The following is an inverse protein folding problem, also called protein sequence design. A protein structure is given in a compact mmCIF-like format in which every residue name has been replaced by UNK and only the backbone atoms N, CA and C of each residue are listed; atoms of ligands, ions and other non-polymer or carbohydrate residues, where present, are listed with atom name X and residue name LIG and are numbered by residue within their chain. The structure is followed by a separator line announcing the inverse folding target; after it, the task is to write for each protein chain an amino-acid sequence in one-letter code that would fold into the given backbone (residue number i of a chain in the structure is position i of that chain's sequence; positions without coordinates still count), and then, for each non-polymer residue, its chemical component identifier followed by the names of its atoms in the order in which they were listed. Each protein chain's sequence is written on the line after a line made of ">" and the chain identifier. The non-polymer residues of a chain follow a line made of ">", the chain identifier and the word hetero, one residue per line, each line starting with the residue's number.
data_IF_401288918793
#
_entry.id   IF_401288918793
#
_cell.length_a   1.000
_cell.length_b   1.000
_cell.length_c   1.000
_cell.angle_alpha   90.00
_cell.angle_beta   90.00
_cell.angle_gamma   90.00
#
_symmetry.space_group_name_H-M   'P 1'
#
loop_
_entity.id
_entity.type
_entity.pdbx_description
1 polymer ?
#
# COMPACT_ATOMS: atom_id res chain seq x y z
N UNK A 1 -14.64 18.14 21.49
CA UNK A 1 -15.04 16.52 20.70
C UNK A 1 -15.95 17.11 19.29
N UNK A 2 -16.61 17.65 19.05
CA UNK A 2 -17.62 17.86 17.86
C UNK A 2 -16.64 19.00 16.93
N UNK A 3 -15.77 19.92 17.22
CA UNK A 3 -14.92 20.58 16.42
C UNK A 3 -14.15 19.74 15.28
N UNK A 4 -13.33 18.67 16.32
CA UNK A 4 -12.39 17.76 15.73
C UNK A 4 -12.72 16.86 15.20
N UNK A 5 -13.93 16.50 14.88
CA UNK A 5 -15.26 15.56 14.14
C UNK A 5 -15.34 15.99 12.53
N UNK A 6 -15.68 16.87 13.18
CA UNK A 6 -16.11 18.29 12.26
C UNK A 6 -15.03 18.78 11.13
N UNK A 7 -13.95 18.69 11.83
CA UNK A 7 -12.38 18.54 10.83
C UNK A 7 -12.24 17.46 10.49
N UNK A 8 -12.11 16.37 10.53
CA UNK A 8 -11.90 15.21 10.04
C UNK A 8 -12.60 14.90 8.80
N UNK A 9 -14.19 15.15 9.21
CA UNK A 9 -15.05 15.03 8.20
C UNK A 9 -14.40 16.07 6.87
N UNK A 10 -14.07 17.28 7.18
CA UNK A 10 -13.70 18.29 6.19
C UNK A 10 -12.40 17.59 5.41
N UNK A 11 -11.74 17.02 5.89
CA UNK A 11 -10.68 16.68 5.66
C UNK A 11 -10.41 15.47 4.74
N UNK A 12 -11.40 14.39 5.28
CA UNK A 12 -11.72 13.53 4.31
C UNK A 12 -12.60 13.63 3.26
N UNK A 13 -13.75 14.47 3.37
CA UNK A 13 -14.10 15.40 2.09
C UNK A 13 -13.08 15.70 1.13
N UNK A 14 -12.32 16.20 1.47
CA UNK A 14 -10.89 17.16 0.66
C UNK A 14 -10.34 15.89 -0.10
N UNK A 15 -9.83 15.48 0.87
CA UNK A 15 -8.99 13.88 -0.19
C UNK A 15 -9.99 13.38 -0.97
N UNK A 16 -11.22 12.94 -0.39
CA UNK A 16 -11.79 12.61 -1.67
C UNK A 16 -12.01 13.13 -2.98
N UNK A 17 -12.03 14.92 -2.72
CA UNK A 17 -12.33 15.61 -3.79
C UNK A 17 -11.06 15.53 -4.75
N UNK A 18 -9.89 16.14 -3.59
CA UNK A 18 -8.39 15.68 -4.58
C UNK A 18 -8.16 14.34 -5.37
N UNK A 19 -8.54 13.10 -4.58
CA UNK A 19 -7.57 11.84 -5.64
C UNK A 19 -9.02 11.87 -6.47
N UNK A 20 -10.12 12.62 -6.67
CA UNK A 20 -11.23 12.09 -7.55
C UNK A 20 -11.33 10.73 -7.88
N UNK A 21 -10.98 9.73 -7.42
CA UNK A 21 -11.27 8.57 -7.43
C UNK A 21 -12.24 7.73 -6.94
N UNK A 22 -13.08 8.69 -5.69
CA UNK A 22 -14.41 8.15 -5.23
C UNK A 22 -15.47 9.23 -5.49
N UNK A 23 -16.44 8.25 -5.97
CA UNK A 23 -17.74 8.91 -6.02
C UNK A 23 -18.12 9.24 -4.25
N UNK A 24 -17.90 10.47 -4.03
CA UNK A 24 -18.54 11.28 -3.03
C UNK A 24 -19.88 11.00 -3.13
N UNK A 25 -20.92 10.16 -2.87
CA UNK A 25 -22.15 9.52 -3.28
C UNK A 25 -22.49 9.54 -1.42
N UNK A 26 -22.31 9.85 -0.48
CA UNK A 26 -22.55 10.38 0.96
C UNK A 26 -23.42 9.06 1.43
N UNK A 27 -22.93 7.87 0.56
CA UNK A 27 -23.76 6.69 0.92
C UNK A 27 -22.54 5.71 1.45
N UNK A 28 -21.76 5.37 1.77
CA UNK A 28 -21.25 4.82 1.88
C UNK A 28 -21.34 4.12 3.41
N UNK A 29 -21.87 2.90 3.80
CA UNK A 29 -22.24 2.64 5.30
C UNK A 29 -21.08 2.24 6.01
N UNK A 30 -19.83 3.14 6.17
CA UNK A 30 -18.65 2.62 6.91
C UNK A 30 -18.83 3.70 8.57
N UNK A 31 -18.29 2.83 9.24
CA UNK A 31 -18.09 3.74 10.85
C UNK A 31 -16.79 3.47 11.10
N UNK A 32 -16.15 4.90 11.95
CA UNK A 32 -14.95 5.16 12.21
C UNK A 32 -14.86 4.83 13.78
N UNK A 33 -14.03 3.43 14.22
CA UNK A 33 -14.21 3.59 15.67
C UNK A 33 -12.78 3.48 16.30
N UNK A 34 -12.86 3.96 17.18
CA UNK A 34 -11.22 4.08 17.37
C UNK A 34 -11.44 3.37 18.97
N UNK A 35 -10.20 2.51 18.84
CA UNK A 35 -10.21 1.50 20.13
C UNK A 35 -8.40 1.66 20.18
N UNK A 36 -8.23 1.17 21.59
CA UNK A 36 -7.21 0.75 22.11
C UNK A 36 -6.34 -0.53 21.94
N UNK A 37 -7.30 -1.40 21.27
CA UNK A 37 -6.24 -2.07 20.75
C UNK A 37 -7.25 -2.66 19.61
N UNK A 38 -6.81 -3.00 18.38
CA UNK A 38 -7.52 -3.75 17.56
C UNK A 38 -7.45 -5.51 17.26
N UNK A 39 -6.52 -6.00 18.03
CA UNK A 39 -6.31 -7.45 17.86
C UNK A 39 -8.09 -7.66 18.89
N UNK A 40 -7.67 -7.44 20.06
CA UNK A 40 -8.47 -7.58 21.33
C UNK A 40 -10.00 -7.42 20.69
N UNK A 41 -10.76 -6.29 19.85
CA UNK A 41 -11.77 -5.24 19.58
C UNK A 41 -11.84 -6.90 18.35
N UNK A 42 -11.10 -7.43 17.57
CA UNK A 42 -11.37 -8.09 16.47
C UNK A 42 -11.40 -9.12 16.58
N UNK A 43 -10.91 -9.92 17.96
CA UNK A 43 -11.53 -11.17 18.66
C UNK A 43 -12.39 -11.59 19.67
N UNK A 44 -13.00 -10.13 19.81
CA UNK A 44 -14.06 -9.95 20.59
C UNK A 44 -14.96 -10.34 19.56
N UNK A 45 -14.89 -9.86 19.04
CA UNK A 45 -15.99 -10.14 17.37
C UNK A 45 -15.99 -11.40 16.25
N UNK A 46 -14.75 -11.94 16.14
CA UNK A 46 -14.60 -12.80 14.65
C UNK A 46 -13.35 -13.40 15.62
N UNK A 47 -13.38 -14.74 16.81
CA UNK A 47 -11.68 -15.11 17.42
C UNK A 47 -11.11 -15.98 16.18
N UNK A 48 -11.89 -16.33 15.32
CA UNK A 48 -11.28 -17.24 14.35
C UNK A 48 -10.51 -16.16 13.11
N UNK A 49 -10.77 -15.44 12.62
CA UNK A 49 -10.26 -14.28 12.28
C UNK A 49 -8.66 -13.65 12.73
N UNK A 50 -9.00 -13.30 13.91
CA UNK A 50 -8.20 -12.66 14.58
C UNK A 50 -7.05 -13.94 14.89
N UNK A 51 -6.97 -14.92 14.50
CA UNK A 51 -5.93 -15.69 15.08
C UNK A 51 -5.07 -16.43 13.62
N UNK A 52 -6.09 -16.50 12.76
CA UNK A 52 -6.01 -16.68 11.17
C UNK A 52 -4.76 -15.76 10.50
N UNK A 53 -5.72 -14.03 10.50
CA UNK A 53 -5.23 -13.61 9.64
C UNK A 53 -4.14 -11.69 10.37
N UNK A 54 -4.66 -11.88 11.91
CA UNK A 54 -3.62 -10.77 12.44
C UNK A 54 -2.63 -11.80 13.68
N UNK A 55 -2.08 -11.04 14.24
CA UNK A 55 -1.09 -11.48 15.68
C UNK A 55 -1.11 -10.37 16.36
N UNK A 56 -1.74 -10.78 17.94
CA UNK A 56 -0.83 -10.21 19.12
C UNK A 56 0.32 -9.22 18.80
N UNK A 57 1.19 -10.10 18.16
CA UNK A 57 2.17 -9.27 17.66
C UNK A 57 2.63 -8.17 17.09
N UNK A 58 1.52 -8.16 16.03
CA UNK A 58 1.10 -7.20 14.84
C UNK A 58 1.09 -5.69 15.54
N UNK A 59 2.14 -5.01 15.39
CA UNK A 59 1.27 -3.43 15.95
C UNK A 59 0.53 -2.74 14.36
N UNK A 60 -0.56 -2.60 14.88
CA UNK A 60 -1.62 -2.51 13.74
C UNK A 60 -2.12 -0.77 14.86
N UNK A 61 -1.91 -0.32 13.64
CA UNK A 61 -2.43 1.35 13.56
C UNK A 61 -3.46 1.59 13.25
N UNK A 62 -4.52 0.97 12.27
CA UNK A 62 -5.82 0.79 11.57
C UNK A 62 -6.15 -0.45 10.67
N UNK A 63 -7.24 -0.66 10.76
CA UNK A 63 -8.07 -2.07 10.38
C UNK A 63 -8.94 -1.17 9.34
N UNK A 64 -9.25 -1.83 8.17
CA UNK A 64 -10.50 -1.98 7.59
C UNK A 64 -10.98 -3.39 7.94
N UNK A 65 -12.10 -3.29 8.52
CA UNK A 65 -12.43 -4.42 8.80
C UNK A 65 -14.01 -4.91 8.66
N UNK A 66 -14.35 -5.83 8.60
CA UNK A 66 -16.07 -6.11 8.32
C UNK A 66 -16.22 -7.24 9.46
N UNK A 67 -17.06 -6.66 9.88
CA UNK A 67 -17.88 -6.78 11.41
C UNK A 67 -18.99 -8.31 11.02
N UNK A 68 -19.04 -8.79 11.93
CA UNK A 68 -20.09 -10.02 11.73
C UNK A 68 -21.26 -9.98 11.74
N UNK A 69 -21.83 -8.85 11.82
CA UNK A 69 -23.15 -8.42 11.33
C UNK A 69 -23.39 -7.53 10.12
N UNK A 70 -22.04 -7.58 9.26
CA UNK A 70 -21.56 -7.30 8.25
C UNK A 70 -21.19 -5.78 8.21
N UNK A 71 -21.46 -4.79 9.09
CA UNK A 71 -21.03 -3.89 8.86
C UNK A 71 -19.24 -3.15 8.73
N UNK A 72 -19.30 -2.28 7.63
CA UNK A 72 -18.12 -1.81 7.32
C UNK A 72 -17.27 -0.99 8.71
N UNK A 73 -16.19 -1.42 9.21
CA UNK A 73 -15.42 -0.61 10.22
C UNK A 73 -13.85 -0.28 9.50
N UNK A 74 -14.05 0.97 10.05
CA UNK A 74 -12.48 1.68 10.14
C UNK A 74 -12.23 1.87 11.79
N UNK A 75 -11.16 0.91 11.96
CA UNK A 75 -10.79 0.41 13.31
C UNK A 75 -9.19 1.47 13.33
N UNK A 76 -9.32 1.99 14.57
CA UNK A 76 -8.25 3.12 14.50
C UNK A 76 -7.76 3.12 15.81
N UNK A 77 -6.26 3.05 16.14
CA UNK A 77 -5.77 2.74 17.19
C UNK A 77 -5.72 4.35 17.92
N UNK A 78 -5.70 4.39 19.06
CA UNK A 78 -4.98 5.63 19.74
C UNK A 78 -4.35 5.26 20.31
N UNK A 79 -3.15 6.21 20.13
CA UNK A 79 -1.74 6.64 20.58
C UNK A 79 -1.06 7.85 19.37
N UNK A 80 -0.44 8.31 20.69
CA UNK A 80 -0.14 9.53 20.25
C UNK A 80 1.49 9.61 19.72
N UNK A 81 1.76 8.56 19.00
CA UNK A 81 2.88 8.47 17.90
C UNK A 81 2.58 8.33 16.43
N UNK A 82 0.68 8.41 16.38
CA UNK A 82 0.82 8.08 15.20
C UNK A 82 0.09 9.17 14.46
N UNK A 83 0.29 9.12 13.14
CA UNK A 83 -0.41 10.41 12.34
C UNK A 83 -1.93 9.65 11.77
N UNK A 84 -2.73 9.76 12.83
CA UNK A 84 -4.64 9.57 12.98
C UNK A 84 -5.27 9.81 11.44
N UNK A 85 -5.54 10.90 11.17
CA UNK A 85 -5.69 10.99 9.87
C UNK A 85 -5.10 10.75 8.60
N UNK A 86 -3.73 10.71 8.45
CA UNK A 86 -3.08 9.43 7.72
C UNK A 86 -3.56 7.82 7.38
N UNK A 87 -3.79 7.72 8.78
CA UNK A 87 -4.30 6.05 9.08
C UNK A 87 -5.55 5.94 8.31
N UNK A 88 -6.97 7.05 9.20
CA UNK A 88 -8.22 6.82 8.83
C UNK A 88 -8.25 7.33 6.78
N UNK A 89 -7.24 8.14 6.46
CA UNK A 89 -7.43 7.79 4.95
C UNK A 89 -6.81 6.88 3.98
N UNK A 90 -6.27 5.92 4.71
CA UNK A 90 -5.48 4.76 4.34
C UNK A 90 -6.43 3.76 4.52
N UNK A 91 -6.90 3.63 5.39
CA UNK A 91 -8.21 2.54 5.81
C UNK A 91 -9.35 3.24 4.76
N UNK A 92 -9.55 4.15 4.89
CA UNK A 92 -10.76 4.54 4.04
C UNK A 92 -10.65 4.37 2.43
N UNK A 93 -9.27 4.40 1.66
CA UNK A 93 -9.01 3.66 -0.13
C UNK A 93 -9.43 2.58 0.01
N UNK A 94 -8.91 2.01 1.19
CA UNK A 94 -9.80 -0.02 1.40
C UNK A 94 -11.04 -0.38 1.44
N UNK A 95 -11.58 0.81 1.73
CA UNK A 95 -13.56 0.99 1.74
C UNK A 95 -14.15 0.83 0.30
N UNK A 96 -13.06 2.17 -0.49
CA UNK A 96 -13.75 2.35 -1.71
C UNK A 96 -13.46 0.83 -2.43
N UNK A 97 -11.66 0.55 -2.61
CA UNK A 97 -11.18 0.02 -3.39
C UNK A 97 -12.13 -1.68 -3.07
N UNK A 98 -12.50 -2.05 -2.26
CA UNK A 98 -13.24 -3.45 -1.57
C UNK A 98 -14.98 -2.87 -2.40
N UNK A 99 -15.22 -1.98 -2.24
CA UNK A 99 -16.86 -1.72 -2.40
C UNK A 99 -16.54 -1.70 -4.29
N UNK A 100 -15.65 -1.32 -4.58
CA UNK A 100 -15.74 -0.89 -6.70
C UNK A 100 -15.19 -2.67 -6.72
N UNK A 101 -14.16 -3.63 -6.09
CA UNK A 101 -14.42 -4.72 -6.21
C UNK A 101 -15.29 -5.48 -6.14
N UNK A 102 -16.72 -5.42 -5.08
CA UNK A 102 -17.55 -5.87 -4.89
C UNK A 102 -18.32 -5.74 -5.92
N UNK A 103 -18.82 -4.87 -6.53
CA UNK A 103 -19.55 -4.18 -7.30
C UNK A 103 -19.18 -5.06 -9.11
N UNK A 104 -17.48 -4.94 -9.42
CA UNK A 104 -17.46 -5.29 -10.57
C UNK A 104 -17.42 -6.75 -10.49
N UNK A 105 -17.38 -7.83 -9.44
CA UNK A 105 -17.79 -9.24 -9.03
C UNK A 105 -19.02 -9.78 -9.00
N UNK A 106 -19.84 -8.83 -8.67
CA UNK A 106 -20.99 -8.85 -7.97
C UNK A 106 -21.05 -10.24 -6.74
N UNK A 107 -20.37 -9.81 -5.95
CA UNK A 107 -19.87 -10.01 -4.55
C UNK A 107 -20.35 -9.31 -3.43
N UNK A 108 -21.75 -9.71 -2.34
CA UNK A 108 -22.40 -8.84 -1.97
C UNK A 108 -21.49 -9.38 -0.29
N UNK A 109 -20.51 -10.31 -0.17
CA UNK A 109 -19.72 -10.60 1.13
C UNK A 109 -18.46 -10.29 1.04
N UNK A 110 -18.60 -8.94 1.81
CA UNK A 110 -17.41 -8.23 1.81
C UNK A 110 -16.19 -9.10 2.45
N UNK A 111 -16.14 -9.98 3.47
CA UNK A 111 -15.46 -10.55 4.04
C UNK A 111 -14.60 -11.49 2.97
N UNK A 112 -15.22 -12.06 2.44
CA UNK A 112 -14.94 -13.33 1.48
C UNK A 112 -13.51 -12.49 0.55
N UNK A 113 -13.95 -11.08 0.50
CA UNK A 113 -12.83 -10.42 -0.35
C UNK A 113 -11.33 -9.87 0.05
N UNK A 114 -11.85 -9.80 1.59
CA UNK A 114 -10.30 -9.62 2.29
C UNK A 114 -9.96 -11.07 2.17
N UNK A 115 -10.04 -11.79 2.28
CA UNK A 115 -9.40 -12.72 1.98
C UNK A 115 -8.45 -12.91 0.69
N UNK A 116 -8.78 -12.14 -0.24
CA UNK A 116 -8.09 -12.28 -1.37
C UNK A 116 -6.87 -11.49 -1.43
N UNK A 117 -5.89 -12.20 -0.74
CA UNK A 117 -4.15 -11.59 -1.04
C UNK A 117 -3.85 -10.89 -1.86
N UNK A 118 -4.39 -11.08 -3.33
CA UNK A 118 -3.37 -10.73 -3.96
C UNK A 118 -4.27 -9.21 -4.15
N UNK A 119 -5.73 -9.03 -4.53
CA UNK A 119 -6.31 -7.79 -4.26
C UNK A 119 -5.60 -6.72 -3.25
N UNK A 120 -5.75 -7.52 -1.68
CA UNK A 120 -4.89 -6.81 -0.45
C UNK A 120 -4.02 -6.20 -1.03
N UNK A 121 -2.90 -7.00 -1.33
CA UNK A 121 -1.35 -6.18 -1.90
C UNK A 121 -1.47 -5.23 -2.63
N UNK A 122 -2.65 -5.12 -3.68
CA UNK A 122 -2.72 -3.92 -4.68
C UNK A 122 -3.41 -3.11 -3.92
N UNK A 123 -4.58 -3.41 -3.18
CA UNK A 123 -5.12 -2.02 -2.07
C UNK A 123 -4.54 -1.25 -1.40
N UNK A 124 -3.24 -1.97 -0.91
CA UNK A 124 -2.11 -1.52 0.16
C UNK A 124 -1.24 -0.76 -0.69
N UNK A 125 -1.33 -0.70 -2.07
CA UNK A 125 -0.41 0.38 -2.84
C UNK A 125 -1.32 1.09 -2.59
N UNK A 126 -2.18 1.26 -3.41
CA UNK A 126 -3.45 2.01 -3.75
C UNK A 126 -3.48 3.03 -2.87
N UNK A 127 -3.79 2.65 -1.87
CA UNK A 127 -4.11 3.23 -0.14
C UNK A 127 -2.79 4.02 -0.03
N UNK A 128 -1.35 3.65 0.14
CA UNK A 128 -0.35 4.29 0.28
C UNK A 128 -0.24 5.93 -0.62
N UNK A 129 -0.33 5.08 -1.95
CA UNK A 129 -0.21 5.91 -3.37
C UNK A 129 -1.31 7.16 -2.95
N UNK A 130 -2.28 7.19 -2.59
CA UNK A 130 -3.52 8.29 -2.64
C UNK A 130 -3.62 8.81 -1.53
N UNK A 131 -2.87 8.12 -0.43
CA UNK A 131 -2.82 9.23 1.16
C UNK A 131 -1.52 9.84 0.92
N UNK A 132 -0.10 9.65 0.24
CA UNK A 132 0.98 10.20 0.67
C UNK A 132 0.90 11.37 -0.76
N UNK A 133 0.40 11.18 -1.83
CA UNK A 133 0.30 11.52 -2.70
C UNK A 133 -0.76 12.91 -2.29
N UNK A 134 -1.90 12.98 -1.48
CA UNK A 134 -2.53 14.12 -0.84
C UNK A 134 -1.70 14.73 -0.04
N UNK A 135 -1.03 14.25 1.57
CA UNK A 135 0.00 14.83 1.96
C UNK A 135 1.11 15.46 1.59
N UNK A 136 1.40 15.14 0.29
CA UNK A 136 2.90 15.60 -0.24
C UNK A 136 1.94 17.00 -1.14
N UNK A 137 1.11 16.88 -1.90
CA UNK A 137 0.09 18.30 -2.34
C UNK A 137 0.00 19.41 -1.05
N UNK A 138 -0.42 18.40 0.13
CA UNK A 138 -0.44 19.71 1.20
C UNK A 138 1.00 20.04 1.98
N UNK A 139 1.77 19.38 1.94
CA UNK A 139 3.18 20.36 2.29
C UNK A 139 3.88 20.38 1.09
N UNK A 140 3.68 20.67 0.18
CA UNK A 140 4.37 20.54 -1.46
C UNK A 140 5.68 21.91 -1.73
N UNK A 141 5.42 23.01 -0.76
CA UNK A 141 5.99 24.01 -0.59
C UNK A 141 7.27 23.94 -0.17
N UNK A 142 6.98 22.75 1.26
CA UNK A 142 7.98 23.08 2.44
C UNK A 142 9.24 21.93 1.89
N UNK A 143 9.26 21.08 0.83
CA UNK A 143 9.77 19.61 0.86
C UNK A 143 10.68 19.83 -0.25
N UNK A 144 11.78 19.21 -0.04
CA UNK A 144 12.78 19.06 -1.22
C UNK A 144 12.23 17.97 -1.64
N UNK A 145 11.83 17.14 -3.07
CA UNK A 145 11.46 16.23 -3.41
C UNK A 145 12.13 14.65 -3.73
N UNK A 146 13.24 15.49 -3.83
CA UNK A 146 14.61 14.43 -3.91
C UNK A 146 15.24 14.23 -2.52
N UNK A 147 15.52 14.79 -1.19
CA UNK A 147 15.48 13.96 0.14
C UNK A 147 14.55 12.90 0.56
N UNK A 148 13.55 13.64 0.06
CA UNK A 148 12.14 12.96 0.87
C UNK A 148 12.95 11.37 -0.21
N UNK A 149 12.60 11.13 -1.49
CA UNK A 149 12.67 10.39 -2.32
C UNK A 149 13.76 9.26 -1.98
N UNK A 150 15.20 10.45 -1.51
CA UNK A 150 15.99 9.68 -0.63
C UNK A 150 15.81 8.95 0.69
N UNK A 151 14.66 9.38 1.58
CA UNK A 151 14.44 8.48 2.48
C UNK A 151 13.73 7.64 2.93
N UNK A 152 12.79 7.95 1.51
CA UNK A 152 11.51 6.89 1.33
C UNK A 152 12.59 5.09 0.96
N UNK A 153 13.88 5.15 0.15
CA UNK A 153 14.59 4.34 -0.63
C UNK A 153 15.49 3.96 0.69
N UNK A 154 16.36 5.00 1.79
CA UNK A 154 16.63 4.01 2.87
C UNK A 154 15.61 3.81 3.64
N UNK A 155 14.52 3.72 3.93
CA UNK A 155 13.64 3.04 4.75
C UNK A 155 13.40 1.70 4.39
N UNK A 156 13.46 1.89 2.87
CA UNK A 156 13.22 0.46 2.25
C UNK A 156 14.22 -0.47 2.42
N UNK A 157 15.50 0.25 2.06
CA UNK A 157 16.68 -0.43 2.32
C UNK A 157 17.14 -0.78 3.43
N UNK A 158 16.77 -0.02 4.43
CA UNK A 158 17.12 -0.50 5.86
C UNK A 158 16.03 -1.77 6.58
N UNK A 159 14.73 -1.41 6.00
CA UNK A 159 13.97 -3.04 6.02
C UNK A 159 14.19 -3.99 5.68
N UNK A 160 15.33 -4.30 4.50
CA UNK A 160 15.37 -5.09 4.00
C UNK A 160 17.00 -6.09 4.77
N UNK A 161 17.61 -4.76 5.34
CA UNK A 161 19.26 -5.23 5.90
C UNK A 161 18.88 -5.41 7.51
N UNK A 162 17.91 -5.47 7.86
CA UNK A 162 17.50 -5.55 8.93
C UNK A 162 16.66 -6.83 9.51
N UNK A 163 16.58 -7.88 8.39
CA UNK A 163 15.16 -8.55 8.67
C UNK A 163 15.86 -9.88 8.61
N UNK A 164 16.40 -10.49 9.77
CA UNK A 164 17.00 -11.65 10.09
C UNK A 164 16.48 -13.29 8.93
N UNK A 165 15.36 -13.03 9.03
CA UNK A 165 14.16 -13.92 7.97
C UNK A 165 12.48 -12.84 7.92
N UNK A 166 13.33 -12.70 6.51
CA UNK A 166 12.06 -11.99 5.75
C UNK A 166 10.81 -13.64 5.63
N UNK A 167 9.50 -12.95 6.30
CA UNK A 167 8.43 -13.12 5.58
C UNK A 167 8.12 -12.40 3.77
N UNK A 168 7.55 -13.61 2.80
CA UNK A 168 7.20 -12.87 1.68
C UNK A 168 6.32 -12.15 1.82
N UNK A 169 5.12 -12.37 2.39
CA UNK A 169 4.16 -11.68 2.34
C UNK A 169 4.25 -10.36 2.91
N UNK A 170 4.92 -10.34 3.88
CA UNK A 170 5.43 -8.67 4.78
C UNK A 170 6.28 -8.16 4.14
N UNK A 171 7.49 -8.24 3.10
CA UNK A 171 8.48 -7.98 2.59
C UNK A 171 7.36 -7.62 1.16
N UNK A 172 6.81 -8.25 0.46
CA UNK A 172 5.99 -7.62 -0.54
C UNK A 172 5.11 -6.97 -0.37
N UNK A 173 4.36 -6.76 1.05
CA UNK A 173 3.02 -5.91 1.50
C UNK A 173 3.96 -4.47 1.83
N UNK A 174 5.19 -4.77 2.21
CA UNK A 174 6.17 -3.36 2.84
C UNK A 174 6.50 -2.80 1.86
N UNK A 175 7.11 -3.54 0.35
CA UNK A 175 7.24 -2.92 -0.49
C UNK A 175 6.54 -2.17 -1.41
N UNK A 176 5.61 -2.84 -1.64
CA UNK A 176 4.21 -2.21 -2.33
C UNK A 176 3.79 -0.71 -1.86
N UNK A 177 3.57 -0.70 -0.46
CA UNK A 177 3.56 0.71 0.01
C UNK A 177 4.63 1.35 -0.18
N UNK A 178 6.03 1.18 -0.05
CA UNK A 178 6.87 2.26 -0.22
C UNK A 178 7.10 2.49 -1.92
N UNK A 179 6.39 2.03 -3.03
CA UNK A 179 6.31 1.91 -3.84
C UNK A 179 5.11 3.27 -4.54
N UNK A 180 4.14 2.73 -3.55
CA UNK A 180 2.96 4.10 -3.81
C UNK A 180 3.49 5.01 -3.05
N UNK A 181 4.23 5.30 -2.16
CA UNK A 181 4.97 6.61 -1.09
C UNK A 181 5.33 6.97 -2.39
N UNK A 182 6.99 6.43 -3.14
CA UNK A 182 7.70 6.81 -4.39
C UNK A 182 6.41 7.59 -5.69
N UNK A 183 5.90 6.19 -6.23
CA UNK A 183 4.57 7.33 -7.39
C UNK A 183 3.87 8.57 -6.98
N UNK A 184 3.13 7.82 -5.62
CA UNK A 184 2.75 9.67 -5.16
C UNK A 184 3.41 10.91 -5.56
N UNK A 185 4.65 10.87 -4.67
CA UNK A 185 5.86 12.12 -4.45
C UNK A 185 5.88 12.28 -6.10
N UNK A 186 6.78 11.16 -7.15
CA UNK A 186 6.88 11.36 -8.27
C UNK A 186 6.18 12.54 -9.42
N UNK A 187 4.41 11.92 -8.96
CA UNK A 187 3.56 12.19 -9.63
C UNK A 187 3.18 14.02 -9.64
N UNK A 188 3.39 14.08 -8.37
CA UNK A 188 3.75 15.71 -7.40
C UNK A 188 4.83 16.46 -8.10
N UNK A 189 6.04 15.75 -8.59
CA UNK A 189 7.20 16.21 -8.72
C UNK A 189 7.69 15.67 -10.32
N UNK A 190 6.95 15.68 -11.27
CA UNK A 190 7.41 15.03 -12.65
C UNK A 190 8.87 15.14 -13.26
N UNK A 191 9.16 16.66 -13.13
CA UNK A 191 10.20 16.73 -13.53
C UNK A 191 11.56 16.64 -12.67
N UNK A 192 11.60 16.53 -11.33
CA UNK A 192 12.58 16.53 -10.42
C UNK A 192 12.82 15.04 -10.51
N UNK A 193 12.32 14.38 -10.09
CA UNK A 193 11.74 12.88 -9.98
C UNK A 193 11.78 11.89 -11.19
N UNK A 194 12.50 11.19 -11.40
CA UNK A 194 12.67 9.99 -12.64
C UNK A 194 11.92 8.60 -12.10
N UNK A 195 10.63 8.40 -12.90
CA UNK A 195 10.29 7.37 -12.90
C UNK A 195 10.98 5.94 -12.25
N UNK A 196 12.04 5.53 -12.54
CA UNK A 196 13.01 5.06 -12.18
C UNK A 196 14.19 4.92 -11.11
N UNK A 197 13.78 5.61 -9.88
CA UNK A 197 15.33 5.88 -8.74
C UNK A 197 15.86 4.56 -8.52
N UNK A 198 17.17 5.13 -8.84
CA UNK A 198 18.47 4.27 -8.26
C UNK A 198 18.26 3.44 -7.39
N UNK A 199 18.57 2.15 -7.62
CA UNK A 199 19.14 1.14 -6.19
C UNK A 199 17.28 1.65 -5.46
N UNK A 200 16.54 1.62 -6.07
CA UNK A 200 14.77 1.48 -5.10
C UNK A 200 14.31 0.12 -5.63
N UNK A 201 15.11 -0.99 -6.57
CA UNK A 201 14.57 -2.06 -6.76
C UNK A 201 15.57 -3.43 -5.94
N UNK A 202 15.07 -4.21 -5.89
CA UNK A 202 15.90 -5.21 -5.08
C UNK A 202 16.32 -6.01 -6.23
N UNK A 203 15.11 -6.51 -7.15
CA UNK A 203 16.07 -7.34 -8.32
C UNK A 203 15.05 -6.93 -9.36
N UNK A 204 15.25 -7.81 -10.73
CA UNK A 204 14.41 -7.68 -11.91
C UNK A 204 12.53 -7.97 -11.47
N UNK A 205 12.27 -8.83 -10.47
CA UNK A 205 11.32 -9.18 -9.64
C UNK A 205 10.57 -8.01 -9.22
N UNK A 206 10.96 -7.68 -8.57
CA UNK A 206 10.37 -6.28 -8.36
C UNK A 206 10.45 -5.23 -9.25
N UNK A 207 11.30 -5.06 -9.52
CA UNK A 207 11.29 -4.16 -10.85
C UNK A 207 9.76 -4.49 -11.94
N UNK A 208 9.74 -5.71 -12.45
CA UNK A 208 8.55 -5.90 -12.75
C UNK A 208 6.80 -5.65 -12.07
N UNK A 209 7.38 -5.60 -11.04
CA UNK A 209 6.27 -5.50 -10.04
C UNK A 209 5.69 -3.67 -9.63
N UNK A 210 6.95 -2.87 -9.84
CA UNK A 210 6.82 -1.81 -9.64
C UNK A 210 6.68 -0.87 -11.16
N UNK A 211 6.66 -2.30 -12.25
CA UNK A 211 6.10 -1.48 -13.40
C UNK A 211 4.35 -1.60 -13.64
N UNK A 212 4.02 -2.73 -13.09
CA UNK A 212 2.95 -3.10 -13.11
C UNK A 212 2.26 -2.33 -12.08
N UNK A 213 2.78 -2.05 -11.26
CA UNK A 213 1.76 -1.14 -10.04
C UNK A 213 1.45 0.50 -10.76
N UNK A 214 2.90 0.69 -11.31
CA UNK A 214 2.81 2.24 -12.13
C UNK A 214 1.62 2.31 -12.90
N UNK A 215 1.49 1.03 -14.37
CA UNK A 215 0.40 1.04 -15.15
C UNK A 215 -0.52 1.43 -14.74
N UNK A 216 -0.93 0.60 -13.21
CA UNK A 216 -2.16 0.14 -12.62
C UNK A 216 -2.30 0.89 -10.96
N UNK A 217 -1.94 2.18 -11.49
CA UNK A 217 -2.18 2.97 -10.00
C UNK A 217 -4.38 3.26 -9.62
N UNK A 218 -4.86 2.84 -10.37
CA UNK A 218 -6.44 3.27 -10.67
C UNK A 218 -6.85 2.00 -10.42
N UNK A 219 -8.01 1.82 -9.67
CA UNK A 219 -9.12 1.10 -9.98
C UNK A 219 -9.52 0.12 -10.91
N UNK A 220 -10.02 1.30 -11.85
CA UNK A 220 -10.43 0.40 -12.99
C UNK A 220 -9.13 -0.24 -13.91
N UNK A 221 -8.30 0.55 -13.99
CA UNK A 221 -6.80 -0.78 -14.14
C UNK A 221 -6.39 -1.92 -13.52
N UNK A 222 -6.45 -2.06 -12.64
CA UNK A 222 -6.14 -3.44 -11.67
C UNK A 222 -7.58 -4.36 -12.05
N UNK A 223 -8.90 -3.72 -11.72
CA UNK A 223 -10.32 -4.96 -12.57
C UNK A 223 -10.20 -5.22 -13.42
N UNK A 224 -9.36 -4.89 -14.88
CA UNK A 224 -8.89 -5.33 -15.95
C UNK A 224 -8.23 -6.44 -15.80
N UNK A 225 -7.05 -6.14 -15.08
CA UNK A 225 -5.63 -6.48 -14.83
C UNK A 225 -5.42 -7.44 -14.08
N UNK A 226 -6.71 -7.97 -13.12
CA UNK A 226 -6.16 -8.63 -11.85
C UNK A 226 -5.23 -10.32 -12.20
N UNK A 227 -6.05 -10.58 -13.13
CA UNK A 227 -5.04 -11.95 -13.86
C UNK A 227 -3.42 -11.97 -13.82
N UNK A 228 -3.31 -10.75 -14.56
CA UNK A 228 -1.57 -10.36 -14.93
C UNK A 228 -0.97 -9.83 -13.40
N UNK A 229 -1.86 -9.32 -12.34
CA UNK A 229 -1.14 -8.87 -11.35
C UNK A 229 -1.39 -10.04 -10.58
N UNK A 230 -2.12 -11.02 -10.54
CA UNK A 230 -1.98 -12.54 -9.80
C UNK A 230 -1.11 -13.64 -10.60
N UNK A 231 -0.72 -13.28 -11.93
CA UNK A 231 0.34 -13.72 -12.62
C UNK A 231 1.97 -13.48 -11.73
N UNK A 232 2.08 -12.04 -11.66
CA UNK A 232 3.15 -11.44 -11.42
C UNK A 232 3.57 -11.82 -10.07
N UNK A 233 2.43 -11.96 -8.82
CA UNK A 233 2.70 -12.24 -7.22
C UNK A 233 3.15 -13.83 -7.48
N UNK A 234 2.55 -14.61 -8.24
CA UNK A 234 2.34 -16.18 -8.08
C UNK A 234 4.13 -16.24 -8.51
N UNK A 235 4.53 -16.18 -8.87
CA UNK A 235 6.01 -15.94 -9.31
C UNK A 235 7.07 -15.78 -8.29
N UNK A 236 6.57 -15.60 -7.20
CA UNK A 236 7.35 -15.38 -5.95
C UNK A 236 7.51 -16.28 -4.92
N UNK A 237 6.63 -17.74 -5.27
CA UNK A 237 7.39 -19.03 -4.25
C UNK A 237 8.61 -19.65 -4.51
N UNK A 238 8.99 -18.75 -5.92
CA UNK A 238 10.72 -18.86 -5.88
C UNK A 238 11.51 -17.98 -5.53
N UNK A 239 11.34 -17.11 -4.76
CA UNK A 239 11.57 -15.93 -3.69
C UNK A 239 12.47 -16.61 -2.61
N UNK A 240 11.22 -17.16 -1.80
CA UNK A 240 11.94 -17.71 -0.69
C UNK A 240 13.38 -18.01 -0.53
N UNK A 241 13.50 -18.66 -1.98
CA UNK A 241 14.66 -19.51 -2.22
C UNK A 241 15.53 -18.48 -2.52
N UNK A 242 15.55 -17.43 -3.14
CA UNK A 242 16.08 -16.29 -3.94
C UNK A 242 16.35 -15.10 -2.54
N UNK A 243 15.81 -14.97 -1.43
CA UNK A 243 16.13 -14.78 -0.30
C UNK A 243 16.99 -14.99 0.54
N UNK A 244 17.07 -16.52 0.45
CA UNK A 244 17.87 -17.46 1.76
C UNK A 244 19.27 -17.51 0.82
N UNK A 245 19.28 -17.26 -0.40
CA UNK A 245 21.10 -17.03 -1.27
C UNK A 245 21.03 -15.89 -1.40
N UNK A 246 20.80 -14.65 -1.34
CA UNK A 246 21.23 -13.45 -0.99
C UNK A 246 21.80 -13.40 0.05
N UNK A 247 21.66 -13.72 1.46
CA UNK A 247 21.82 -13.76 1.95
C UNK A 247 23.06 -14.40 2.62
N UNK A 248 23.21 -15.53 1.86
CA UNK A 248 24.55 -17.07 2.21
C UNK A 248 25.81 -16.25 1.21
N UNK A 249 25.58 -15.35 0.83
CA UNK A 249 26.86 -14.69 0.14
C UNK A 249 27.47 -13.67 1.31
N UNK A 250 28.33 -13.32 1.92
CA UNK A 250 28.83 -12.25 2.31
C UNK A 250 28.40 -11.25 3.62
N UNK A 251 27.21 -11.73 3.91
CA UNK A 251 26.82 -10.60 4.98
C UNK A 251 26.60 -8.80 4.64
N UNK A 252 27.00 -8.93 3.05
CA UNK A 252 26.98 -7.83 2.71
C UNK A 252 25.87 -7.97 1.46
N UNK A 253 25.06 -7.24 1.23
CA UNK A 253 23.90 -7.23 0.09
C UNK A 253 24.57 -7.38 -1.32
N UNK A 254 24.49 -8.26 -2.28
CA UNK A 254 25.15 -7.81 -3.40
C UNK A 254 24.45 -6.87 -4.24
N UNK A 255 24.51 -5.60 -3.80
CA UNK A 255 23.99 -4.60 -4.68
C UNK A 255 24.69 -4.54 -6.39
N UNK A 256 23.57 -5.03 -7.13
CA UNK A 256 23.82 -5.11 -8.46
C UNK A 256 24.27 -3.70 -9.16
N UNK A 257 25.52 -3.09 -9.17
CA UNK A 257 25.75 -1.51 -9.64
C UNK A 257 25.19 -1.67 -10.99
N UNK A 258 23.97 -1.74 -11.79
CA UNK A 258 23.70 -1.76 -12.96
C UNK A 258 23.86 -0.01 -13.36
N UNK A 259 25.90 -0.06 -13.87
CA UNK A 259 26.20 0.75 -14.96
C UNK A 259 26.18 -0.05 -15.85
N UNK A 260 24.96 -0.13 -17.05
CA UNK A 260 25.12 -0.99 -17.92
C UNK A 260 23.88 0.01 -18.58
N UNK A 261 24.52 0.60 -19.54
CA UNK A 261 23.83 1.55 -20.98
C UNK A 261 22.57 2.15 -21.04
N UNK A 262 22.68 3.34 -20.88
CA UNK A 262 22.70 4.75 -21.75
C UNK A 262 22.91 4.65 -22.77
N UNK A 263 22.99 3.60 -23.72
CA UNK A 263 24.11 4.01 -25.20
C UNK A 263 23.22 3.96 -26.31
N UNK A 264 22.54 4.74 -26.48
CA UNK A 264 22.34 4.48 -28.13
C UNK A 264 21.60 3.07 -28.82
N UNK A 265 20.51 3.42 -29.86
CA UNK A 265 20.36 2.46 -30.87
C UNK A 265 18.74 2.07 -30.93
N UNK A 266 17.59 2.94 -31.19
CA UNK A 266 17.11 2.74 -32.54
C UNK A 266 17.20 0.46 -32.75
N UNK A 267 16.31 0.78 -33.03
CA UNK A 267 15.58 -0.42 -34.25
C UNK A 267 13.97 -0.73 -33.78
N UNK A 268 12.97 -0.07 -34.09
CA UNK A 268 12.17 -0.06 -35.09
C UNK A 268 11.35 -1.49 -35.26
N UNK A 269 9.91 -1.45 -36.20
CA UNK A 269 8.88 -2.27 -35.71
C UNK A 269 9.12 -3.44 -36.42
N UNK A 270 8.40 -4.54 -36.01
CA UNK A 270 7.41 -5.06 -37.28
C UNK A 270 7.19 -6.06 -36.45
#
# INVERSE_FOLDING_TARGET
>A
MSDVIDMLKAKIADFCKYTGEFKVNGNENYQIKFVDDIYEFVFEDDEAYAKELLSPQDILYGLFYVANNGELLLLIKIADEVNILGTILHELVHVYDFIALAEKRNIHNYRKLQEDTFFVLWSEFHASYLMYKYFVELGKDNINPLDVATEIRNKLGNYYDSSEKLDLQTAVNTTVRYYGQYMALQSQFPNDLNKHFQRFYFDRKFLKKYEFLWEHRKVECIMRDMNLWIRILKNLENLQYLLNRAWNVNGNMVLYDWNICLHGGVYDIC
#
